data_IF_990363398108
#
_entry.id   IF_990363398108
#
_cell.length_a   1.000
_cell.length_b   1.000
_cell.length_c   1.000
_cell.angle_alpha   90.00
_cell.angle_beta   90.00
_cell.angle_gamma   90.00
#
_symmetry.space_group_name_H-M   'P 1'
#
loop_
_entity.id
_entity.type
_entity.pdbx_description
1 polymer ?
#
# COMPACT_ATOMS: atom_id res chain seq x y z
N UNK A 1 -0.40 29.71 -8.09
CA UNK A 1 -0.92 30.38 -7.00
C UNK A 1 0.00 29.04 -6.35
N UNK A 2 0.61 29.40 -5.41
CA UNK A 2 1.82 28.45 -4.44
C UNK A 2 0.61 27.67 -3.47
N UNK A 3 -0.38 27.34 -2.78
CA UNK A 3 -1.09 26.53 -2.03
C UNK A 3 -0.48 25.48 -1.17
N UNK A 4 0.43 25.12 -2.01
CA UNK A 4 1.63 24.62 -1.13
C UNK A 4 2.52 24.31 0.39
N UNK A 5 2.42 26.10 -0.15
CA UNK A 5 3.40 26.65 0.45
C UNK A 5 3.27 26.43 2.03
N UNK A 6 1.53 26.74 2.24
CA UNK A 6 1.46 26.07 3.78
C UNK A 6 1.46 24.64 4.20
N UNK A 7 2.14 23.63 3.33
CA UNK A 7 1.97 22.39 3.86
C UNK A 7 3.41 22.17 3.86
N UNK A 8 4.51 23.10 3.46
CA UNK A 8 5.76 22.69 3.07
C UNK A 8 6.89 23.43 4.45
N UNK A 9 6.68 24.19 4.26
CA UNK A 9 7.00 25.75 5.44
C UNK A 9 6.61 25.86 6.31
N UNK A 10 7.26 25.89 7.77
CA UNK A 10 6.72 26.39 9.02
C UNK A 10 5.66 27.93 8.91
N UNK A 11 4.83 27.97 9.98
CA UNK A 11 4.17 29.15 10.13
C UNK A 11 5.43 30.85 10.16
N UNK A 12 5.20 31.28 9.55
CA UNK A 12 6.43 32.57 9.61
C UNK A 12 5.83 33.78 11.10
N UNK A 13 6.40 33.93 11.81
CA UNK A 13 6.64 34.73 13.10
C UNK A 13 5.61 35.71 12.39
N UNK A 14 4.68 36.65 13.33
CA UNK A 14 3.52 37.59 13.21
C UNK A 14 4.81 38.97 12.82
N UNK A 15 4.39 39.69 12.45
CA UNK A 15 5.37 40.33 11.66
C UNK A 15 5.17 41.80 13.02
N UNK A 16 6.33 42.10 13.19
CA UNK A 16 6.23 43.64 14.50
C UNK A 16 5.86 44.99 13.45
N UNK A 17 5.70 45.95 14.25
CA UNK A 17 5.20 47.09 13.36
C UNK A 17 6.14 47.74 12.63
N UNK A 18 7.45 47.93 13.26
CA UNK A 18 9.13 48.04 11.97
C UNK A 18 9.39 47.30 11.31
N UNK A 19 8.65 45.68 11.09
CA UNK A 19 9.17 44.81 9.86
C UNK A 19 8.80 45.43 8.17
N UNK A 20 10.19 45.17 7.68
CA UNK A 20 9.99 45.27 6.46
C UNK A 20 8.77 44.69 5.52
N UNK A 21 8.19 45.51 4.54
CA UNK A 21 7.02 45.04 3.72
C UNK A 21 6.91 43.73 3.25
N UNK A 22 8.26 43.59 2.78
CA UNK A 22 8.70 41.85 2.58
C UNK A 22 8.23 40.60 3.73
N UNK A 23 8.51 41.30 4.74
CA UNK A 23 7.98 39.98 6.11
C UNK A 23 6.41 39.95 5.89
N UNK A 24 5.54 41.24 6.11
CA UNK A 24 3.74 41.47 6.17
C UNK A 24 3.60 40.83 5.16
N UNK A 25 3.87 40.89 3.89
CA UNK A 25 3.74 40.27 2.53
C UNK A 25 3.63 38.62 2.66
N UNK A 26 5.47 38.42 3.22
CA UNK A 26 5.18 37.03 2.83
C UNK A 26 4.72 35.94 4.28
N UNK A 27 4.31 36.56 5.49
CA UNK A 27 2.59 36.12 6.80
C UNK A 27 1.87 36.39 6.01
N UNK A 28 1.14 37.51 5.20
CA UNK A 28 -0.38 37.42 4.44
C UNK A 28 -0.26 36.64 3.47
N UNK A 29 0.44 35.71 2.54
CA UNK A 29 0.90 34.99 1.74
C UNK A 29 0.69 33.67 1.89
N UNK A 30 1.26 33.49 3.42
CA UNK A 30 1.45 31.90 4.04
C UNK A 30 -0.54 31.77 4.46
N UNK A 31 -0.51 32.55 5.07
CA UNK A 31 -1.43 32.92 6.11
C UNK A 31 -3.30 32.62 4.89
N UNK A 32 -2.93 33.11 4.05
CA UNK A 32 -4.07 32.78 2.58
C UNK A 32 -3.82 31.50 2.06
N UNK A 33 -2.61 30.86 1.69
CA UNK A 33 -2.43 29.92 0.97
C UNK A 33 -3.07 28.79 2.50
N UNK A 34 -2.89 28.98 3.56
CA UNK A 34 -3.11 27.95 4.56
C UNK A 34 -4.45 28.13 4.36
N UNK A 35 -5.39 29.12 4.54
CA UNK A 35 -6.65 29.08 4.49
C UNK A 35 -7.68 28.45 3.44
N UNK A 36 -6.82 28.72 2.29
CA UNK A 36 -6.93 28.37 0.69
C UNK A 36 -7.47 26.63 0.32
N UNK A 37 -6.43 25.94 1.41
CA UNK A 37 -5.31 24.77 1.19
C UNK A 37 -6.26 23.93 2.10
N UNK A 38 -6.78 24.72 3.58
CA UNK A 38 -7.81 23.98 4.09
C UNK A 38 -9.41 23.76 3.73
N UNK A 39 -9.64 24.87 2.96
CA UNK A 39 -10.93 24.80 1.69
C UNK A 39 -11.05 24.24 1.03
N UNK A 40 -9.65 24.37 0.43
CA UNK A 40 -9.44 22.44 -0.98
C UNK A 40 -9.88 21.33 0.04
N UNK A 41 -9.25 21.22 1.06
CA UNK A 41 -9.20 19.50 1.40
C UNK A 41 -10.65 20.06 2.21
N UNK A 42 -11.51 20.70 2.73
CA UNK A 42 -12.67 20.06 3.36
C UNK A 42 -14.31 20.21 1.83
N UNK A 43 -13.36 21.04 1.09
CA UNK A 43 -14.46 20.86 -0.53
C UNK A 43 -14.17 19.59 -1.26
N UNK A 44 -13.31 19.03 -0.97
CA UNK A 44 -13.09 17.91 -1.78
C UNK A 44 -13.87 16.32 -0.76
N UNK A 45 -13.64 16.50 0.41
CA UNK A 45 -14.57 15.73 1.19
C UNK A 45 -16.33 15.92 1.49
N UNK A 46 -16.74 14.77 1.29
CA UNK A 46 -18.41 14.76 1.59
C UNK A 46 -18.17 15.54 2.85
N UNK A 47 -19.63 15.72 3.32
CA UNK A 47 -20.16 16.21 4.33
C UNK A 47 -20.02 15.12 5.51
N UNK A 48 -19.93 13.87 5.42
CA UNK A 48 -20.36 13.02 6.32
C UNK A 48 -18.30 12.69 6.76
N UNK A 49 -17.94 13.07 5.78
CA UNK A 49 -16.37 12.75 6.03
C UNK A 49 -15.82 13.90 7.06
N UNK A 50 -16.14 14.97 6.33
CA UNK A 50 -15.69 16.30 7.10
C UNK A 50 -16.40 16.59 8.80
N UNK A 51 -17.62 15.87 8.93
CA UNK A 51 -17.90 16.06 10.50
C UNK A 51 -17.42 15.40 11.07
N UNK A 52 -16.45 14.54 10.69
CA UNK A 52 -15.44 13.19 11.41
C UNK A 52 -14.01 14.32 12.12
N UNK A 53 -13.79 14.78 11.44
CA UNK A 53 -12.17 15.45 11.50
C UNK A 53 -12.76 16.83 12.16
N UNK A 54 -11.74 17.46 13.10
CA UNK A 54 -11.35 18.32 14.08
C UNK A 54 -11.42 19.60 12.84
N UNK A 55 -11.67 20.90 13.52
CA UNK A 55 -11.59 21.72 12.66
C UNK A 55 -10.19 22.46 13.19
N UNK A 56 -8.69 22.73 12.35
CA UNK A 56 -8.00 22.98 12.79
C UNK A 56 -7.52 24.53 12.13
N UNK A 57 -6.41 25.41 12.61
CA UNK A 57 -6.40 26.80 11.91
C UNK A 57 -5.17 26.07 10.83
N UNK A 58 -4.29 25.01 11.03
CA UNK A 58 -2.68 24.78 10.30
C UNK A 58 -3.63 24.03 9.30
N UNK A 59 -3.04 24.14 7.81
CA UNK A 59 -3.26 22.92 6.79
C UNK A 59 -2.88 21.63 7.36
N UNK A 60 -1.39 22.33 7.76
CA UNK A 60 -0.55 20.95 7.85
C UNK A 60 -1.15 19.90 9.06
N UNK A 61 -1.13 20.30 10.26
CA UNK A 61 -2.37 19.99 11.43
C UNK A 61 -3.73 19.50 10.59
N UNK A 62 -4.49 20.26 10.06
CA UNK A 62 -5.64 19.52 9.35
C UNK A 62 -5.26 18.32 8.38
N UNK A 63 -4.88 18.47 7.93
CA UNK A 63 -3.98 17.15 6.71
C UNK A 63 -3.39 15.88 7.44
N UNK A 64 -2.98 16.23 9.08
CA UNK A 64 -2.65 14.67 9.70
C UNK A 64 -3.25 14.57 10.17
N UNK A 65 -4.63 15.48 10.82
CA UNK A 65 -5.68 15.11 11.36
C UNK A 65 -6.41 14.25 10.62
N UNK A 66 -6.27 14.45 9.24
CA UNK A 66 -7.27 13.72 8.23
C UNK A 66 -6.78 12.22 8.07
N UNK A 67 -5.04 11.92 8.19
CA UNK A 67 -4.02 11.11 7.84
C UNK A 67 -4.50 10.45 9.22
N UNK A 68 -4.36 10.63 10.67
CA UNK A 68 -4.76 9.88 11.49
C UNK A 68 -5.94 9.68 12.00
N UNK A 69 -7.31 9.95 11.78
CA UNK A 69 -8.43 9.79 11.24
C UNK A 69 -9.13 8.24 10.54
N UNK A 70 -7.89 8.24 9.40
CA UNK A 70 -8.50 7.19 8.25
C UNK A 70 -7.32 6.67 7.62
N UNK A 71 -6.01 6.47 8.70
CA UNK A 71 -4.80 5.33 8.75
C UNK A 71 -5.81 4.55 9.11
N UNK A 72 -5.27 3.20 8.09
CA UNK A 72 -6.13 2.16 8.14
C UNK A 72 -5.41 1.42 9.42
N UNK A 73 -6.10 0.64 10.42
CA UNK A 73 -5.25 0.11 11.48
C UNK A 73 -4.21 -1.14 11.12
N UNK A 74 -2.97 -1.06 11.52
CA UNK A 74 -2.17 -1.99 11.11
C UNK A 74 -3.10 -3.75 11.15
N UNK A 75 -3.47 -3.52 12.43
CA UNK A 75 -4.57 -4.78 12.57
C UNK A 75 -5.81 -5.24 11.36
N UNK A 76 -6.46 -3.86 11.01
CA UNK A 76 -7.14 -4.04 9.95
C UNK A 76 -6.72 -4.54 8.60
N UNK A 77 -5.84 -3.86 8.37
CA UNK A 77 -4.71 -4.02 7.22
C UNK A 77 -4.20 -5.67 7.40
N UNK A 78 -3.56 -5.85 8.62
CA UNK A 78 -2.97 -7.65 8.73
C UNK A 78 -4.35 -8.41 8.57
N UNK A 79 -5.71 -8.01 8.74
CA UNK A 79 -6.85 -9.02 8.88
C UNK A 79 -7.11 -8.87 7.23
N UNK A 80 -6.85 -8.19 6.35
CA UNK A 80 -7.44 -7.69 5.31
C UNK A 80 -6.46 -9.06 4.47
N UNK A 81 -5.06 -8.14 4.89
CA UNK A 81 -3.76 -9.19 4.10
C UNK A 81 -4.18 -10.94 4.00
N UNK A 82 -4.42 -11.14 5.63
CA UNK A 82 -4.32 -12.33 5.36
C UNK A 82 -5.65 -13.51 5.46
N UNK A 83 -6.68 -12.53 5.18
CA UNK A 83 -8.00 -12.88 4.19
C UNK A 83 -7.73 -12.97 2.89
N UNK A 84 -6.72 -12.21 2.57
CA UNK A 84 -6.82 -12.26 0.88
C UNK A 84 -5.96 -13.12 0.64
N UNK A 85 -4.61 -13.49 1.49
CA UNK A 85 -3.55 -14.50 1.46
C UNK A 85 -3.93 -16.04 1.18
N UNK A 86 -5.39 -16.00 2.18
CA UNK A 86 -5.94 -17.72 2.02
C UNK A 86 -7.26 -17.52 1.19
N UNK A 87 -7.60 -16.74 0.88
CA UNK A 87 -8.91 -16.22 -0.24
C UNK A 87 -8.47 -16.54 -1.40
N UNK A 88 -7.23 -15.81 -1.74
CA UNK A 88 -6.77 -15.59 -3.22
C UNK A 88 -6.53 -16.65 -3.73
N UNK A 89 -7.64 -17.07 -4.90
CA UNK A 89 -7.91 -18.90 -5.64
C UNK A 89 -6.86 -18.14 -6.81
N UNK A 90 -6.36 -18.98 -7.89
CA UNK A 90 -5.64 -18.94 -8.85
C UNK A 90 -6.83 -18.03 -9.89
N UNK A 91 -6.66 -17.33 -10.86
CA UNK A 91 -7.99 -16.58 -11.27
C UNK A 91 -6.78 -16.94 -13.10
N UNK A 92 -7.24 -17.45 -13.53
CA UNK A 92 -6.85 -17.96 -14.69
C UNK A 92 -5.88 -16.84 -15.38
N UNK A 93 -4.18 -17.25 -16.09
CA UNK A 93 -3.35 -16.55 -16.16
C UNK A 93 -2.01 -16.97 -15.86
N UNK A 94 -1.15 -16.39 -15.54
CA UNK A 94 0.20 -17.15 -15.39
C UNK A 94 0.56 -17.73 -13.85
N UNK A 95 0.95 -19.23 -13.40
CA UNK A 95 1.36 -19.44 -12.15
C UNK A 95 2.16 -18.32 -11.56
N UNK A 96 3.08 -17.95 -11.99
CA UNK A 96 4.36 -16.92 -12.10
C UNK A 96 3.29 -16.04 -11.27
N UNK A 97 2.47 -15.08 -12.11
CA UNK A 97 1.85 -14.04 -11.71
C UNK A 97 0.92 -14.40 -10.53
N UNK A 98 0.48 -15.12 -10.39
CA UNK A 98 -0.32 -15.54 -8.72
C UNK A 98 0.62 -15.61 -7.91
N UNK A 99 1.93 -16.61 -7.94
CA UNK A 99 2.71 -16.87 -6.67
C UNK A 99 3.44 -15.46 -6.67
N UNK A 100 3.74 -14.30 -7.56
CA UNK A 100 4.06 -13.13 -7.23
C UNK A 100 3.03 -12.39 -6.50
N UNK A 101 2.00 -12.46 -6.70
CA UNK A 101 1.02 -11.43 -6.02
C UNK A 101 0.74 -12.45 -4.16
N UNK A 102 0.84 -13.71 -4.47
CA UNK A 102 0.92 -14.31 -2.66
C UNK A 102 2.01 -13.58 -1.71
N UNK A 103 3.70 -13.59 -2.87
CA UNK A 103 4.71 -13.28 -2.51
C UNK A 103 4.63 -11.85 -2.09
N UNK A 104 4.05 -10.87 -2.65
CA UNK A 104 3.25 -9.20 -2.45
C UNK A 104 2.98 -9.50 -1.09
N UNK A 105 1.48 -10.04 -0.93
CA UNK A 105 0.86 -9.88 0.54
C UNK A 105 1.64 -10.57 1.50
N UNK A 106 2.85 -11.53 1.24
CA UNK A 106 3.32 -12.21 2.66
C UNK A 106 4.22 -10.94 2.62
N UNK A 107 5.14 -9.89 1.89
CA UNK A 107 6.10 -9.86 2.39
C UNK A 107 5.25 -7.95 3.18
N UNK A 108 3.79 -7.35 2.71
CA UNK A 108 3.76 -6.77 3.41
C UNK A 108 3.07 -7.34 4.91
N UNK A 109 2.44 -8.62 5.18
CA UNK A 109 2.50 -8.85 6.22
C UNK A 109 3.51 -9.01 7.05
N UNK A 110 4.77 -9.20 6.92
CA UNK A 110 6.50 -9.13 7.17
C UNK A 110 6.70 -7.93 7.52
N UNK A 111 6.19 -6.78 7.21
CA UNK A 111 6.14 -5.66 7.21
C UNK A 111 5.83 -5.02 8.42
N UNK A 112 3.94 -5.52 8.47
CA UNK A 112 3.35 -5.33 9.97
C UNK A 112 3.82 -5.92 11.13
N UNK A 113 4.83 -7.04 10.88
CA UNK A 113 5.59 -7.67 12.21
C UNK A 113 4.67 -8.96 12.13
N UNK A 114 3.54 -9.44 10.91
CA UNK A 114 3.26 -10.72 10.61
C UNK A 114 4.39 -11.99 10.38
N UNK A 115 5.17 -12.50 10.92
CA UNK A 115 6.31 -13.04 10.13
C UNK A 115 6.02 -14.70 9.30
N UNK A 116 6.22 -14.34 8.14
CA UNK A 116 5.73 -15.60 7.01
C UNK A 116 6.70 -16.31 6.68
N UNK A 117 7.32 -17.10 7.21
CA UNK A 117 8.49 -17.79 6.50
C UNK A 117 8.17 -18.41 5.11
N UNK A 118 9.32 -18.37 4.23
CA UNK A 118 9.14 -19.02 3.16
C UNK A 118 8.98 -20.23 2.94
N UNK A 119 9.01 -21.45 3.42
CA UNK A 119 8.66 -22.39 3.61
C UNK A 119 6.72 -22.90 3.25
N UNK A 120 6.59 -21.62 4.40
CA UNK A 120 5.03 -21.83 4.42
C UNK A 120 4.34 -21.16 2.99
N UNK A 121 4.78 -19.84 2.48
CA UNK A 121 4.54 -19.54 1.68
C UNK A 121 5.02 -20.48 0.17
N UNK A 122 5.59 -20.74 0.22
CA UNK A 122 5.74 -22.22 -1.10
C UNK A 122 4.52 -23.30 -1.09
N UNK A 123 4.37 -23.68 0.39
CA UNK A 123 3.25 -24.64 0.65
C UNK A 123 1.88 -23.98 0.08
N UNK A 124 1.71 -22.92 0.47
CA UNK A 124 0.54 -22.30 0.18
C UNK A 124 0.40 -21.63 -1.48
N UNK A 125 1.26 -21.30 -1.76
CA UNK A 125 1.45 -21.03 -3.39
C UNK A 125 0.90 -22.48 -4.16
N UNK A 126 1.57 -23.68 -3.91
CA UNK A 126 1.42 -24.94 -4.38
C UNK A 126 0.57 -25.02 -4.78
N UNK A 127 -0.09 -25.34 -2.92
CA UNK A 127 -1.40 -25.52 -2.57
C UNK A 127 -2.80 -24.81 -3.43
N UNK A 128 -2.52 -23.31 -3.14
CA UNK A 128 -3.23 -22.57 -4.64
C UNK A 128 -3.41 -22.48 -6.01
N UNK A 129 -2.64 -23.66 -6.62
CA UNK A 129 -2.55 -23.99 -7.80
C UNK A 129 -3.56 -24.93 -8.19
N UNK A 130 -4.41 -24.69 -9.04
CA UNK A 130 -5.49 -25.64 -9.91
C UNK A 130 -4.98 -27.08 -10.33
N UNK A 131 -5.83 -27.41 -10.25
CA UNK A 131 -5.73 -29.30 -10.53
C UNK A 131 -4.45 -29.93 -11.87
N UNK A 132 -4.68 -28.90 -12.83
CA UNK A 132 -3.59 -28.82 -13.82
C UNK A 132 -1.98 -28.63 -13.50
N UNK A 133 -1.90 -27.84 -12.73
CA UNK A 133 -0.32 -27.78 -11.93
C UNK A 133 -0.24 -29.51 -11.05
N UNK A 134 -0.57 -30.53 -11.57
CA UNK A 134 -0.53 -31.98 -10.25
C UNK A 134 0.23 -32.15 -10.52
N UNK A 135 1.06 -32.13 -11.78
CA UNK A 135 2.78 -32.56 -12.17
C UNK A 135 3.81 -31.95 -11.42
N UNK A 136 3.65 -30.49 -10.92
CA UNK A 136 4.31 -29.71 -10.46
C UNK A 136 4.35 -30.07 -9.21
N UNK A 137 3.01 -30.14 -8.56
CA UNK A 137 2.92 -30.81 -7.04
C UNK A 137 3.75 -32.29 -6.46
N UNK A 138 3.11 -32.97 -7.40
CA UNK A 138 3.90 -34.61 -7.44
C UNK A 138 5.50 -34.21 -7.45
N UNK A 139 5.91 -33.34 -8.27
CA UNK A 139 7.21 -33.74 -8.51
C UNK A 139 7.58 -32.76 -7.00
N UNK A 140 7.18 -31.81 -6.64
CA UNK A 140 7.78 -30.99 -5.37
C UNK A 140 7.36 -32.07 -4.26
N UNK A 141 6.22 -32.83 -4.15
CA UNK A 141 6.39 -34.04 -3.01
C UNK A 141 7.17 -35.08 -2.87
N UNK A 142 7.62 -35.43 -4.36
CA UNK A 142 8.80 -36.59 -4.93
C UNK A 142 10.24 -35.90 -4.10
N UNK A 143 10.56 -35.03 -4.09
CA UNK A 143 11.78 -34.25 -4.25
C UNK A 143 11.89 -34.06 -2.25
N UNK A 144 13.08 -34.41 -1.59
CA UNK A 144 13.13 -34.41 -0.34
C UNK A 144 13.79 -32.76 -0.02
N UNK A 145 14.55 -31.97 -1.24
CA UNK A 145 15.05 -31.03 -0.63
C UNK A 145 13.59 -30.07 -0.65
N UNK A 146 13.48 -28.73 -0.04
CA UNK A 146 12.21 -27.88 -0.10
C UNK A 146 13.06 -26.78 -0.53
N UNK A 147 12.08 -26.37 -1.72
CA UNK A 147 12.34 -24.98 -3.18
C UNK A 147 12.30 -24.13 -2.33
N UNK A 148 12.94 -22.96 -2.40
CA UNK A 148 12.85 -21.94 -2.07
C UNK A 148 11.88 -21.19 -2.71
N UNK A 149 11.25 -19.63 -2.82
CA UNK A 149 10.69 -19.09 -3.54
C UNK A 149 11.34 -18.57 -5.15
N UNK A 150 12.74 -18.48 -5.04
CA UNK A 150 13.06 -17.89 -6.65
C UNK A 150 13.05 -19.45 -7.67
N UNK A 151 13.51 -20.73 -6.63
CA UNK A 151 13.43 -21.96 -7.42
C UNK A 151 11.57 -21.91 -7.71
N UNK A 152 10.66 -21.95 -7.33
CA UNK A 152 9.20 -21.78 -7.58
C UNK A 152 8.90 -21.07 -8.35
N UNK A 153 9.75 -19.78 -8.12
CA UNK A 153 9.49 -18.97 -9.86
C UNK A 153 9.72 -19.19 -11.01
N UNK A 154 10.99 -19.81 -10.85
CA UNK A 154 11.62 -20.47 -11.71
C UNK A 154 11.16 -21.23 -12.71
N UNK A 155 10.35 -22.76 -12.21
CA UNK A 155 9.76 -24.24 -12.18
C UNK A 155 8.58 -23.54 -12.70
N UNK A 156 7.83 -22.67 -12.10
CA UNK A 156 6.41 -22.16 -13.14
C UNK A 156 6.76 -21.38 -14.64
N UNK A 157 7.84 -20.71 -14.28
CA UNK A 157 7.81 -19.75 -15.70
C UNK A 157 8.34 -21.23 -16.61
N UNK A 158 9.39 -22.01 -16.74
CA UNK A 158 9.71 -22.79 -16.89
C UNK A 158 8.15 -23.99 -17.85
N UNK A 159 7.39 -24.37 -16.75
CA UNK A 159 5.55 -24.93 -17.02
C UNK A 159 4.87 -24.79 -18.08
N UNK A 160 4.78 -23.10 -17.85
CA UNK A 160 4.36 -21.92 -18.91
C UNK A 160 4.71 -22.17 -19.82
N UNK A 161 6.33 -22.30 -20.40
CA UNK A 161 6.63 -22.34 -21.41
C UNK A 161 6.41 -23.61 -22.07
N UNK A 162 6.10 -24.76 -21.29
CA UNK A 162 6.41 -26.23 -21.97
C UNK A 162 4.69 -26.28 -22.36
N UNK A 163 3.53 -25.50 -21.54
CA UNK A 163 2.29 -25.38 -22.22
C UNK A 163 1.95 -24.35 -22.92
N UNK A 164 2.50 -23.61 -23.38
CA UNK A 164 2.67 -22.54 -24.26
C UNK A 164 2.41 -23.38 -26.02
N UNK A 165 4.13 -24.13 -25.64
CA UNK A 165 4.52 -24.89 -26.86
C UNK A 165 3.61 -27.00 -27.29
N UNK A 166 2.83 -27.04 -25.67
CA UNK A 166 1.86 -28.11 -26.04
C UNK A 166 0.44 -27.95 -26.47
N UNK A 167 0.13 -26.77 -26.80
CA UNK A 167 -1.62 -26.29 -26.92
C UNK A 167 -1.20 -25.88 -28.85
N UNK A 168 -0.33 -26.23 -29.00
CA UNK A 168 -0.58 -26.56 -30.73
C UNK A 168 -0.78 -27.15 -31.66
#
# INVERSE_FOLDING_TARGET
MDLDVALREEEPDVPEEDDSTKITNKYEKWHKANRMTILIMKGAMSDTVRCGIADMESAKEFFASIEAKFKESDKAETGNLMNSLTTTKFVDGSAREHILGLIDIATKLNALDVAISDPFLVHLALNSLPSEYSQLKSTYNAQKEKWDLNELIAICVHEHKIREKQGC
#
